data_IF_658115733652
#
_entry.id   IF_658115733652
#
_cell.length_a   1.000
_cell.length_b   1.000
_cell.length_c   1.000
_cell.angle_alpha   90.00
_cell.angle_beta   90.00
_cell.angle_gamma   90.00
#
_symmetry.space_group_name_H-M   'P 1'
#
loop_
_entity.id
_entity.type
_entity.pdbx_description
1 polymer ?
#
# COMPACT_ATOMS: atom_id res chain seq x y z
N UNK A 1 18.36 24.29 3.61
CA UNK A 1 17.26 24.76 2.80
C UNK A 1 17.01 23.31 2.08
N UNK A 2 15.54 23.18 2.29
CA UNK A 2 15.41 21.61 1.95
C UNK A 2 14.71 21.70 0.75
N UNK A 3 15.66 21.33 -0.37
CA UNK A 3 14.97 22.02 -2.26
C UNK A 3 14.30 20.49 -2.46
N UNK A 4 12.69 21.36 -2.71
CA UNK A 4 11.69 20.04 -3.48
C UNK A 4 12.34 19.51 -4.50
N UNK A 5 11.50 18.35 -4.46
CA UNK A 5 12.03 17.96 -6.03
C UNK A 5 11.12 17.70 -6.94
N UNK A 6 11.01 17.81 -8.03
CA UNK A 6 10.68 18.37 -9.18
C UNK A 6 9.99 17.08 -10.28
N UNK A 7 8.83 16.24 -10.58
CA UNK A 7 9.10 15.72 -11.35
C UNK A 7 8.15 15.97 -12.49
N UNK A 8 7.93 16.09 -13.81
CA UNK A 8 7.11 16.41 -14.81
C UNK A 8 5.45 15.77 -14.16
N UNK A 9 4.89 16.71 -14.28
CA UNK A 9 3.20 16.23 -14.00
C UNK A 9 3.04 15.98 -12.96
N UNK A 10 3.33 15.79 -11.93
CA UNK A 10 3.35 15.42 -10.62
C UNK A 10 3.32 16.83 -9.48
N UNK A 11 2.69 16.91 -8.31
CA UNK A 11 3.17 17.59 -7.45
C UNK A 11 4.59 17.90 -6.86
N UNK A 12 4.69 19.35 -6.64
CA UNK A 12 5.90 19.14 -6.00
C UNK A 12 6.03 18.03 -4.46
N UNK A 13 6.78 17.04 -4.59
CA UNK A 13 7.15 16.52 -3.69
C UNK A 13 8.15 17.41 -2.74
N UNK A 14 7.90 16.97 -1.34
CA UNK A 14 9.06 17.82 -0.59
C UNK A 14 9.68 16.27 0.38
N UNK A 15 10.92 16.39 0.80
CA UNK A 15 11.53 15.04 1.42
C UNK A 15 10.64 14.48 2.61
N UNK A 16 9.71 15.10 2.85
CA UNK A 16 8.65 14.28 3.84
C UNK A 16 7.56 13.46 3.20
N UNK A 17 7.46 13.59 1.61
CA UNK A 17 6.51 12.90 1.35
C UNK A 17 7.09 11.95 0.84
N UNK A 18 8.38 11.58 0.50
CA UNK A 18 9.01 10.12 0.01
C UNK A 18 8.58 8.99 1.08
N UNK A 19 9.03 8.17 0.41
CA UNK A 19 8.93 6.31 1.75
C UNK A 19 9.46 6.78 2.94
N UNK A 20 9.36 6.82 3.95
CA UNK A 20 9.85 6.78 4.87
C UNK A 20 10.84 5.35 4.75
N UNK A 21 10.96 4.29 4.64
CA UNK A 21 11.23 3.20 4.15
C UNK A 21 12.70 3.31 3.54
N UNK A 22 12.77 4.29 2.80
CA UNK A 22 13.83 4.82 1.93
C UNK A 22 15.19 5.56 2.91
N UNK A 23 14.47 6.11 4.14
CA UNK A 23 15.18 6.54 4.47
C UNK A 23 16.73 5.98 5.45
N UNK A 24 17.87 6.96 6.03
CA UNK A 24 18.62 6.09 7.11
C UNK A 24 18.22 5.46 8.42
N UNK A 25 17.14 6.31 8.86
CA UNK A 25 16.28 6.07 10.24
C UNK A 25 15.38 5.64 10.10
N UNK A 26 15.19 4.44 8.72
CA UNK A 26 14.23 3.53 8.55
C UNK A 26 14.66 1.92 9.78
N UNK A 27 13.60 1.57 10.50
CA UNK A 27 13.70 0.19 11.17
C UNK A 27 14.18 -1.00 10.07
N UNK A 28 13.60 -0.70 8.99
CA UNK A 28 13.84 -1.49 8.01
C UNK A 28 15.20 -1.18 7.01
N UNK A 29 16.19 -1.43 7.71
CA UNK A 29 17.83 -1.33 6.45
C UNK A 29 17.90 -1.62 5.96
N UNK A 30 17.45 -3.08 5.35
CA UNK A 30 17.24 -3.57 4.31
C UNK A 30 16.28 -3.21 2.88
N UNK A 31 15.58 -2.45 3.38
CA UNK A 31 14.69 -2.06 2.57
C UNK A 31 15.36 -0.88 1.22
N UNK A 32 15.84 -0.30 1.24
CA UNK A 32 16.97 0.24 1.05
C UNK A 32 17.59 -0.37 -0.33
N UNK A 33 18.43 -1.38 0.41
CA UNK A 33 19.02 -2.43 -0.44
C UNK A 33 18.27 -3.26 -1.48
N UNK A 34 17.44 -3.80 -0.46
CA UNK A 34 16.25 -4.32 -1.81
C UNK A 34 15.91 -3.80 -2.89
N UNK A 35 15.11 -2.35 -2.76
CA UNK A 35 14.69 -1.35 -3.76
C UNK A 35 15.55 -1.16 -4.19
N UNK A 36 17.38 -1.09 -4.43
CA UNK A 36 18.25 -0.73 -5.19
C UNK A 36 18.26 -1.88 -6.33
N UNK A 37 18.20 -3.04 -5.98
CA UNK A 37 18.48 -4.59 -6.33
C UNK A 37 17.94 -4.62 -7.54
N UNK A 38 16.53 -4.94 -7.13
CA UNK A 38 14.62 -4.39 -7.66
C UNK A 38 14.92 -3.30 -9.01
N UNK A 39 15.74 -1.93 -9.08
CA UNK A 39 15.76 -0.96 -9.50
C UNK A 39 17.10 -1.68 -10.85
N UNK A 40 17.54 -1.82 -10.36
CA UNK A 40 18.83 -2.44 -11.17
C UNK A 40 19.08 -3.71 -12.10
N UNK A 41 17.79 -3.87 -11.60
CA UNK A 41 17.02 -5.21 -12.60
C UNK A 41 15.82 -4.87 -13.35
N UNK A 42 15.37 -3.98 -13.28
CA UNK A 42 14.48 -3.24 -13.49
C UNK A 42 14.66 -3.31 -15.14
N UNK A 43 15.73 -2.87 -15.64
CA UNK A 43 16.19 -2.66 -17.33
C UNK A 43 15.47 -4.29 -18.31
N UNK A 44 16.00 -5.24 -17.24
CA UNK A 44 16.00 -6.91 -17.65
C UNK A 44 14.73 -7.50 -17.29
N UNK A 45 13.70 -6.60 -17.11
CA UNK A 45 12.25 -7.11 -16.99
C UNK A 45 11.62 -6.73 -18.22
N UNK A 46 10.73 -7.95 -18.78
CA UNK A 46 9.66 -7.15 -19.92
C UNK A 46 8.72 -6.43 -19.30
N UNK A 47 8.24 -6.00 -18.67
CA UNK A 47 6.96 -5.49 -18.04
C UNK A 47 7.28 -5.60 -16.64
N UNK A 48 6.40 -4.47 -15.73
CA UNK A 48 6.23 -4.02 -14.22
C UNK A 48 4.29 -4.19 -14.33
N UNK A 49 4.21 -5.27 -13.48
CA UNK A 49 2.82 -5.18 -13.42
C UNK A 49 2.70 -4.60 -11.99
N UNK A 50 1.49 -3.31 -11.53
CA UNK A 50 1.08 -2.69 -10.97
C UNK A 50 -0.37 -3.10 -10.43
N UNK A 51 -0.22 -3.19 -9.36
CA UNK A 51 -1.37 -3.06 -8.48
C UNK A 51 -2.17 -1.97 -8.31
N UNK A 52 -2.64 -1.06 -9.61
CA UNK A 52 -3.54 0.03 -9.81
C UNK A 52 -4.25 -0.22 -10.51
N UNK A 53 -5.05 1.30 -11.25
CA UNK A 53 -5.72 1.31 -12.58
C UNK A 53 -5.77 2.71 -12.43
N UNK A 54 -5.72 2.91 -14.00
CA UNK A 54 -5.29 4.46 -14.53
C UNK A 54 -6.34 5.32 -14.04
N UNK A 55 -7.57 5.13 -13.72
CA UNK A 55 -8.14 6.37 -13.28
C UNK A 55 -7.79 6.82 -11.81
N UNK A 56 -7.27 5.87 -11.02
CA UNK A 56 -6.74 5.97 -9.40
C UNK A 56 -5.28 7.46 -9.36
N UNK A 57 -4.56 7.00 -10.39
CA UNK A 57 -2.99 7.44 -10.56
C UNK A 57 -2.75 7.86 -12.05
N UNK A 58 -3.55 8.90 -12.74
CA UNK A 58 -3.51 8.94 -14.07
C UNK A 58 -1.67 10.12 -14.30
N UNK A 59 -1.45 10.03 -13.48
CA UNK A 59 -0.23 11.04 -13.74
C UNK A 59 0.76 10.38 -13.22
N UNK A 60 0.67 9.78 -12.27
CA UNK A 60 2.25 9.08 -11.86
C UNK A 60 2.05 7.63 -13.08
N UNK A 61 1.25 7.06 -13.25
CA UNK A 61 1.04 5.93 -14.77
C UNK A 61 1.68 7.08 -15.25
N UNK A 62 1.62 7.74 -16.35
CA UNK A 62 1.96 8.35 -17.03
C UNK A 62 3.59 8.46 -16.99
N UNK A 63 3.79 9.08 -15.95
CA UNK A 63 5.18 9.18 -15.66
C UNK A 63 6.12 7.77 -15.73
N UNK A 64 5.29 7.00 -15.20
CA UNK A 64 6.06 5.71 -14.57
C UNK A 64 6.34 5.25 -16.33
N UNK A 65 5.12 5.13 -16.69
CA UNK A 65 5.56 4.72 -18.51
C UNK A 65 6.31 4.91 -19.38
N UNK A 66 7.02 6.74 -18.72
CA UNK A 66 8.01 6.92 -19.33
C UNK A 66 9.67 6.30 -18.76
N UNK A 67 9.52 5.75 -18.01
CA UNK A 67 10.42 4.63 -17.43
C UNK A 67 10.56 3.36 -17.62
N UNK A 68 9.86 2.35 -17.99
CA UNK A 68 9.46 1.37 -18.30
C UNK A 68 8.47 1.08 -18.58
N UNK A 69 7.82 -0.05 -19.17
CA UNK A 69 6.36 -0.49 -19.57
C UNK A 69 5.66 -1.05 -18.66
N UNK A 70 5.01 -0.42 -17.98
CA UNK A 70 4.08 -0.85 -16.96
C UNK A 70 2.47 -1.07 -17.10
N UNK A 71 2.01 -2.19 -16.41
CA UNK A 71 0.78 -2.35 -16.73
C UNK A 71 -0.20 -2.79 -15.64
N UNK A 72 -1.52 -2.04 -15.69
CA UNK A 72 -2.54 -1.92 -14.40
C UNK A 72 -3.11 -3.04 -14.28
N UNK A 73 -3.03 -3.77 -13.15
CA UNK A 73 -3.72 -5.48 -13.36
C UNK A 73 -5.03 -5.25 -12.02
N UNK A 74 -4.88 -4.51 -11.26
CA UNK A 74 -5.89 -3.59 -10.10
C UNK A 74 -7.24 -3.08 -9.94
N UNK A 75 -7.95 -3.30 -9.28
CA UNK A 75 -7.50 -3.49 -8.11
C UNK A 75 -7.52 -5.06 -8.00
N UNK A 76 -6.74 -5.88 -7.76
CA UNK A 76 -6.64 -7.11 -7.12
C UNK A 76 -7.56 -7.45 -6.13
N UNK A 77 -8.60 -7.39 -6.36
CA UNK A 77 -9.62 -7.58 -4.93
C UNK A 77 -9.76 -9.16 -4.68
N UNK A 78 -9.77 -9.59 -3.47
CA UNK A 78 -10.43 -10.76 -2.91
C UNK A 78 -11.63 -11.15 -3.65
N UNK A 79 -12.14 -12.66 -3.93
CA UNK A 79 -13.27 -13.17 -4.82
C UNK A 79 -14.33 -12.96 -3.81
N UNK A 80 -13.53 -13.11 -2.35
CA UNK A 80 -14.72 -13.08 -1.53
C UNK A 80 -15.80 -11.64 -1.65
N UNK A 81 -15.25 -10.69 -1.94
CA UNK A 81 -15.48 -9.21 -1.86
C UNK A 81 -16.30 -8.99 -3.27
N UNK A 82 -16.16 -10.00 -4.40
CA UNK A 82 -16.56 -10.03 -5.72
C UNK A 82 -17.76 -11.00 -5.83
N UNK A 83 -18.13 -11.43 -4.89
CA UNK A 83 -19.54 -13.04 -4.97
C UNK A 83 -19.02 -13.80 -5.65
N UNK A 84 -17.57 -14.09 -5.85
CA UNK A 84 -17.37 -15.37 -6.65
C UNK A 84 -17.11 -16.56 -5.12
N UNK A 85 -17.06 -17.32 -5.91
CA UNK A 85 -16.69 -18.57 -4.95
C UNK A 85 -15.50 -18.42 -4.49
N UNK A 86 -15.45 -18.58 -2.57
CA UNK A 86 -14.15 -18.25 -2.16
C UNK A 86 -13.06 -19.68 -2.46
N UNK A 87 -12.14 -19.25 -3.46
CA UNK A 87 -10.83 -20.46 -3.24
C UNK A 87 -10.02 -21.06 -2.20
N UNK A 88 -10.44 -21.81 -1.19
CA UNK A 88 -9.84 -21.67 0.49
C UNK A 88 -8.48 -22.13 0.52
N UNK A 89 -7.64 -22.19 -0.73
CA UNK A 89 -6.08 -22.37 -1.19
C UNK A 89 -5.21 -20.70 -1.38
N UNK A 90 -6.61 -19.70 -2.21
CA UNK A 90 -5.72 -18.74 -1.97
C UNK A 90 -5.65 -17.49 -1.11
N UNK A 91 -6.47 -17.85 0.27
CA UNK A 91 -6.53 -16.85 1.13
C UNK A 91 -5.15 -17.46 2.22
N UNK A 92 -4.54 -16.18 2.66
CA UNK A 92 -3.48 -16.67 3.34
C UNK A 92 -3.37 -15.11 4.62
N UNK A 93 -4.20 -15.58 4.87
CA UNK A 93 -4.28 -14.72 6.77
C UNK A 93 -2.78 -14.63 7.57
N UNK A 94 -2.21 -13.66 7.96
CA UNK A 94 -1.76 -14.24 8.56
C UNK A 94 -2.32 -14.11 10.26
N UNK A 95 -3.28 -13.63 10.73
CA UNK A 95 -3.71 -13.70 11.92
C UNK A 95 -4.96 -14.29 11.53
N UNK A 96 -5.70 -14.76 12.81
CA UNK A 96 -7.27 -15.17 12.70
C UNK A 96 -8.02 -13.71 13.36
N UNK A 97 -9.22 -14.03 12.41
CA UNK A 97 -10.37 -13.10 12.86
C UNK A 97 -11.05 -13.62 14.16
N UNK A 98 -11.40 -12.57 14.94
CA UNK A 98 -12.34 -13.15 16.22
C UNK A 98 -13.54 -13.44 14.75
N UNK A 99 -14.92 -14.04 15.71
CA UNK A 99 -15.70 -14.72 15.27
C UNK A 99 -17.10 -14.29 15.22
N UNK A 100 -17.03 -13.08 16.06
CA UNK A 100 -18.21 -12.40 16.14
C UNK A 100 -18.17 -10.96 15.62
N UNK A 101 -17.15 -10.24 15.76
CA UNK A 101 -17.25 -9.38 15.14
C UNK A 101 -18.09 -8.70 13.76
N UNK A 102 -18.32 -9.81 12.81
CA UNK A 102 -19.61 -9.17 12.33
C UNK A 102 -21.37 -9.38 12.54
N UNK A 103 -21.53 -10.17 13.43
CA UNK A 103 -22.62 -9.99 13.94
C UNK A 103 -22.58 -8.21 14.95
N UNK A 104 -21.82 -8.34 15.12
CA UNK A 104 -21.76 -6.50 16.17
C UNK A 104 -21.51 -5.68 14.88
N UNK A 105 -21.07 -5.32 13.65
CA UNK A 105 -20.91 -4.79 13.39
C UNK A 105 -22.56 -4.61 12.50
N UNK A 106 -23.32 -5.68 12.37
CA UNK A 106 -24.50 -5.86 11.93
C UNK A 106 -25.81 -5.09 12.56
N UNK A 107 -25.48 -4.61 13.90
CA UNK A 107 -26.27 -3.93 14.89
C UNK A 107 -26.15 -3.07 15.34
N UNK A 108 -24.83 -2.35 14.44
CA UNK A 108 -24.60 -0.74 14.79
C UNK A 108 -24.97 0.06 13.24
N UNK A 109 -26.06 1.67 13.47
CA UNK A 109 -26.88 2.01 12.40
C UNK A 109 -25.85 1.82 11.61
N UNK A 110 -26.05 2.47 10.08
CA UNK A 110 -25.66 2.61 8.94
C UNK A 110 -24.80 3.67 9.11
N UNK A 111 -22.93 4.12 8.96
CA UNK A 111 -22.15 4.59 9.07
C UNK A 111 -21.71 5.26 10.30
N UNK A 112 -22.29 4.40 11.25
CA UNK A 112 -21.58 4.86 12.70
C UNK A 112 -20.55 4.14 13.15
N UNK A 113 -19.77 3.48 12.54
CA UNK A 113 -18.75 3.02 13.31
C UNK A 113 -17.45 2.97 12.08
N UNK A 114 -16.48 3.29 13.07
CA UNK A 114 -14.79 4.09 12.53
C UNK A 114 -13.84 2.81 12.29
N UNK A 115 -14.22 1.92 11.27
CA UNK A 115 -12.57 1.19 10.92
C UNK A 115 -11.14 1.71 11.26
N UNK A 116 -10.49 0.98 12.17
CA UNK A 116 -8.97 1.73 12.46
C UNK A 116 -8.41 0.58 12.41
N UNK A 117 -7.30 0.66 11.33
CA UNK A 117 -6.47 -0.42 10.87
C UNK A 117 -4.93 0.24 10.47
N UNK A 118 -3.48 -0.11 11.50
CA UNK A 118 -2.31 -0.07 10.90
C UNK A 118 -1.74 -1.20 9.93
N UNK A 119 -2.27 -1.90 9.42
CA UNK A 119 -1.94 -2.79 8.73
C UNK A 119 -1.47 -3.93 9.88
N UNK A 120 -0.58 -4.63 8.81
CA UNK A 120 -0.09 -6.18 9.43
C UNK A 120 1.69 -6.15 10.05
N UNK A 121 2.18 -4.63 9.77
CA UNK A 121 3.55 -4.79 10.24
C UNK A 121 3.89 -3.21 10.95
N UNK A 122 3.15 -2.65 10.76
CA UNK A 122 2.93 -1.36 12.35
C UNK A 122 2.95 -1.50 13.82
N UNK A 123 3.80 -1.06 14.31
CA UNK A 123 3.73 -1.50 16.10
C UNK A 123 3.63 0.30 16.50
N UNK A 124 2.68 0.68 17.03
CA UNK A 124 2.57 2.04 17.52
C UNK A 124 3.19 1.73 19.40
N UNK A 125 4.38 2.76 19.59
CA UNK A 125 4.45 3.08 21.21
C UNK A 125 3.22 2.86 21.84
N UNK A 126 3.15 2.22 23.03
CA UNK A 126 2.35 2.28 24.12
C UNK A 126 1.36 3.79 24.21
N UNK A 127 2.34 5.41 24.82
CA UNK A 127 2.01 6.46 24.57
C UNK A 127 1.32 6.92 22.83
N UNK A 128 1.28 5.99 22.24
CA UNK A 128 0.52 6.54 21.05
C UNK A 128 -0.53 6.26 20.95
N UNK A 129 -0.76 4.53 21.55
CA UNK A 129 -1.84 3.63 21.54
C UNK A 129 -3.06 4.49 23.04
N UNK A 130 -2.47 5.53 23.69
CA UNK A 130 -2.95 5.51 24.52
C UNK A 130 -3.87 6.80 23.97
N UNK A 131 -3.82 7.62 23.07
CA UNK A 131 -3.52 8.44 22.77
C UNK A 131 -5.19 8.78 21.66
N UNK A 132 -4.94 6.89 21.27
CA UNK A 132 -6.07 6.50 20.40
C UNK A 132 -7.92 6.49 20.76
N UNK A 133 -7.78 6.25 22.49
CA UNK A 133 -8.74 5.61 23.36
C UNK A 133 -9.17 6.83 23.50
#
# INVERSE_FOLDING_TARGET
MEVPVKFPRLPHLKPEDFPTLALPSSTYSKIPLLLTQLYAKLRDMRMVLGNSFDQLEPEEIWFAEGLHLMRHVGPLMPHALLGCPTVPHLRRDMWEAPSNFLAWLDSKPEGSVVHVSLGSVSVLPPKHMDEMT
#
